data_IF_346181276277
#
_entry.id   IF_346181276277
#
_cell.length_a   1.000
_cell.length_b   1.000
_cell.length_c   1.000
_cell.angle_alpha   90.00
_cell.angle_beta   90.00
_cell.angle_gamma   90.00
#
_symmetry.space_group_name_H-M   'P 1'
#
loop_
_entity.id
_entity.type
_entity.pdbx_description
1 polymer ?
#
# COMPACT_ATOMS: atom_id res chain seq x y z
N UNK A 1 17.34 12.56 0.34
CA UNK A 1 17.91 11.34 -0.91
C UNK A 1 16.69 10.85 -2.15
N UNK A 2 15.70 11.34 -2.44
CA UNK A 2 14.52 10.87 -2.91
C UNK A 2 14.56 12.19 -3.71
N UNK A 3 14.55 13.39 -3.32
CA UNK A 3 14.51 14.26 -4.41
C UNK A 3 15.66 14.89 -5.07
N UNK A 4 16.93 13.95 -4.69
CA UNK A 4 17.81 14.17 -5.66
C UNK A 4 18.04 13.53 -6.80
N UNK A 5 17.15 12.75 -6.53
CA UNK A 5 16.90 11.77 -7.79
C UNK A 5 15.07 12.18 -9.03
N UNK A 6 14.86 13.28 -8.42
CA UNK A 6 13.90 13.92 -9.73
C UNK A 6 14.22 14.04 -11.04
N UNK A 7 15.69 14.46 -11.20
CA UNK A 7 16.22 14.45 -12.87
C UNK A 7 15.88 12.86 -13.26
N UNK A 8 15.28 11.87 -12.84
CA UNK A 8 15.37 10.98 -13.31
C UNK A 8 13.94 9.80 -13.33
N UNK A 9 12.92 10.61 -12.86
CA UNK A 9 11.85 10.65 -13.02
C UNK A 9 11.30 11.15 -14.51
N UNK A 10 10.02 10.61 -14.88
CA UNK A 10 9.52 10.78 -15.94
C UNK A 10 8.34 11.66 -15.61
N UNK A 11 8.32 12.74 -15.78
CA UNK A 11 6.95 14.20 -15.50
C UNK A 11 5.94 13.63 -16.36
N UNK A 12 4.96 13.34 -15.81
CA UNK A 12 3.42 13.31 -16.65
C UNK A 12 3.21 14.85 -17.18
N UNK A 13 1.83 14.24 -18.55
CA UNK A 13 1.91 15.94 -19.05
C UNK A 13 1.33 16.56 -18.35
N UNK A 14 1.25 16.58 -16.58
CA UNK A 14 0.72 17.70 -15.58
C UNK A 14 2.08 18.04 -15.19
N UNK A 15 2.61 19.03 -14.40
CA UNK A 15 3.53 19.72 -14.00
C UNK A 15 3.86 18.87 -12.89
N UNK A 16 2.36 18.48 -12.10
CA UNK A 16 2.36 18.07 -10.66
C UNK A 16 2.38 16.35 -10.46
N UNK A 17 2.13 16.34 -11.54
CA UNK A 17 1.91 14.66 -11.67
C UNK A 17 3.19 14.12 -12.02
N UNK A 18 3.89 13.11 -10.89
CA UNK A 18 5.22 12.17 -11.32
C UNK A 18 4.01 10.54 -11.56
N UNK A 19 5.26 10.21 -12.34
CA UNK A 19 5.26 8.37 -12.84
C UNK A 19 5.09 7.74 -11.27
N UNK A 20 5.63 7.98 -9.80
CA UNK A 20 5.41 7.26 -8.97
C UNK A 20 6.95 7.30 -7.88
N UNK A 21 6.58 7.33 -6.96
CA UNK A 21 7.61 7.75 -5.90
C UNK A 21 7.33 6.70 -4.47
N UNK A 22 8.17 6.28 -3.57
CA UNK A 22 8.20 5.74 -2.82
C UNK A 22 9.89 5.07 -2.10
N UNK A 23 9.45 4.48 -0.66
CA UNK A 23 10.51 4.31 -0.02
C UNK A 23 9.75 2.83 0.80
N UNK A 24 10.90 2.17 1.09
CA UNK A 24 10.57 1.32 1.85
C UNK A 24 11.57 1.23 3.35
N UNK A 25 11.34 1.11 4.29
CA UNK A 25 12.15 0.68 5.33
C UNK A 25 11.39 0.24 6.30
N UNK A 26 12.78 0.14 7.60
CA UNK A 26 12.75 -1.25 8.46
C UNK A 26 11.09 -0.49 9.42
N UNK A 27 10.77 -1.62 9.79
CA UNK A 27 9.42 -1.43 10.45
C UNK A 27 9.92 -0.14 11.72
N UNK A 28 9.37 0.97 12.19
CA UNK A 28 9.74 1.71 13.13
C UNK A 28 8.70 1.26 14.43
N UNK A 29 9.34 0.72 15.40
CA UNK A 29 8.02 -0.21 16.20
C UNK A 29 7.36 0.90 17.04
N UNK A 30 8.38 1.82 17.44
CA UNK A 30 7.96 3.16 18.73
C UNK A 30 6.41 3.92 18.16
N UNK A 31 7.22 4.16 16.64
CA UNK A 31 6.03 4.94 15.91
C UNK A 31 4.60 4.04 15.99
N UNK A 32 4.84 2.72 15.61
CA UNK A 32 3.60 1.90 15.29
C UNK A 32 3.21 1.46 16.42
N UNK A 33 3.59 1.77 17.46
CA UNK A 33 2.82 1.19 19.39
C UNK A 33 1.96 2.47 19.31
N UNK A 34 2.69 3.79 19.01
CA UNK A 34 1.63 4.75 19.27
C UNK A 34 0.26 5.10 18.58
N UNK A 35 0.37 5.04 17.08
CA UNK A 35 -0.54 4.61 15.95
C UNK A 35 -1.70 3.58 16.27
N UNK A 36 -1.37 2.15 17.02
CA UNK A 36 -2.18 1.25 17.28
C UNK A 36 -2.98 1.53 18.32
N UNK A 37 -2.23 2.14 19.24
CA UNK A 37 -2.99 2.51 20.86
C UNK A 37 -3.87 3.74 20.25
N UNK A 38 -3.99 4.51 19.56
CA UNK A 38 -4.38 5.50 19.16
C UNK A 38 -5.61 5.09 17.98
N UNK A 39 -5.42 3.72 17.29
CA UNK A 39 -6.60 2.82 16.84
C UNK A 39 -7.35 1.98 17.91
N UNK A 40 -6.68 1.64 18.61
CA UNK A 40 -7.66 1.64 19.75
C UNK A 40 -7.46 -0.03 20.10
N UNK A 41 -5.80 -0.52 19.90
CA UNK A 41 -6.00 -1.90 20.00
C UNK A 41 -4.08 -1.71 20.51
N UNK A 42 -3.70 -2.98 21.18
CA UNK A 42 -2.59 -2.98 21.62
C UNK A 42 -1.71 -3.79 20.51
N UNK A 43 -0.15 -3.12 20.50
CA UNK A 43 0.89 -3.70 19.90
C UNK A 43 1.68 -4.64 20.61
N UNK A 44 1.74 -6.13 19.86
CA UNK A 44 2.75 -7.27 20.42
C UNK A 44 4.39 -6.60 20.11
N UNK A 45 4.91 -7.42 20.91
CA UNK A 45 6.40 -7.06 20.69
C UNK A 45 7.43 -7.05 19.61
N UNK A 46 8.51 -5.97 18.89
CA UNK A 46 8.82 -6.26 17.11
C UNK A 46 8.95 -8.14 17.46
N UNK A 47 8.94 -8.55 16.13
CA UNK A 47 8.84 -9.76 15.61
C UNK A 47 7.34 -10.99 15.49
N UNK A 48 6.88 -10.22 15.99
CA UNK A 48 5.46 -11.02 16.79
C UNK A 48 3.73 -10.45 16.03
N UNK A 49 3.96 -8.97 15.68
CA UNK A 49 3.24 -8.49 14.67
C UNK A 49 4.12 -8.25 13.41
N UNK A 50 2.92 -7.87 12.43
CA UNK A 50 3.48 -7.32 10.87
C UNK A 50 2.49 -6.38 10.83
N UNK A 51 2.74 -5.25 9.86
CA UNK A 51 2.23 -4.12 9.21
C UNK A 51 2.32 -4.68 7.54
N UNK A 52 0.96 -4.67 6.96
CA UNK A 52 0.31 -4.76 5.57
C UNK A 52 0.05 -3.28 5.29
N UNK A 53 0.51 -2.96 4.28
CA UNK A 53 -0.07 -1.73 3.63
C UNK A 53 -0.82 -1.80 2.55
N UNK A 54 -1.98 -1.37 2.64
CA UNK A 54 -3.56 -1.46 1.36
C UNK A 54 -3.65 -0.54 0.35
N UNK A 55 -3.62 -0.12 -0.40
CA UNK A 55 -4.47 0.39 -1.37
C UNK A 55 -5.96 -0.15 -1.87
N UNK A 56 -6.98 0.30 -1.33
CA UNK A 56 -8.00 0.30 -0.88
C UNK A 56 -9.42 0.68 -1.92
N UNK A 57 -10.26 0.79 -1.93
CA UNK A 57 -11.11 0.85 -3.23
C UNK A 57 -12.08 1.99 -2.18
N UNK A 58 -12.12 3.28 -3.28
CA UNK A 58 -13.15 4.38 -2.26
C UNK A 58 -14.46 4.73 -2.15
N UNK A 59 -14.92 3.26 -2.73
CA UNK A 59 -16.23 2.74 -2.28
C UNK A 59 -16.07 1.93 -1.38
N UNK A 60 -17.01 2.59 0.10
CA UNK A 60 -16.77 1.82 1.38
C UNK A 60 -17.31 0.27 1.27
N UNK A 61 -18.41 0.14 0.16
CA UNK A 61 -18.89 -1.20 0.61
C UNK A 61 -17.95 -2.47 0.10
N UNK A 62 -17.36 -2.07 -1.16
CA UNK A 62 -16.30 -2.32 -1.47
C UNK A 62 -14.84 -2.86 -0.50
N UNK A 63 -14.51 -1.35 0.05
CA UNK A 63 -13.68 -1.84 1.13
C UNK A 63 -13.99 -2.85 1.86
N UNK A 64 -14.79 -2.65 3.11
CA UNK A 64 -15.43 -3.69 3.68
C UNK A 64 -15.60 -4.77 3.17
N UNK A 65 -15.92 -5.32 2.24
CA UNK A 65 -15.79 -6.81 1.40
C UNK A 65 -14.15 -6.97 1.41
N UNK A 66 -13.48 -5.92 1.07
CA UNK A 66 -11.90 -6.40 0.91
C UNK A 66 -11.27 -6.91 2.18
N UNK A 67 -11.53 -5.86 3.45
CA UNK A 67 -11.31 -6.45 4.60
C UNK A 67 -11.64 -7.53 5.18
N UNK A 68 -12.77 -8.12 5.04
CA UNK A 68 -13.69 -9.26 5.59
C UNK A 68 -13.11 -10.75 4.69
N UNK A 69 -12.94 -10.39 3.47
CA UNK A 69 -12.26 -11.17 2.59
C UNK A 69 -11.09 -11.63 3.38
N UNK A 70 -10.06 -10.37 3.20
CA UNK A 70 -8.76 -10.59 4.08
C UNK A 70 -8.16 -11.28 5.43
N UNK A 71 -9.75 -11.11 6.15
CA UNK A 71 -9.86 -11.82 7.53
C UNK A 71 -9.73 -12.92 7.55
N UNK A 72 -11.01 -13.03 6.48
CA UNK A 72 -11.00 -14.72 6.47
C UNK A 72 -10.12 -15.56 6.02
N UNK A 73 -9.14 -15.15 5.08
CA UNK A 73 -7.67 -15.82 5.02
C UNK A 73 -6.66 -15.76 5.70
N UNK A 74 -6.66 -14.82 6.38
CA UNK A 74 -6.04 -14.71 7.73
C UNK A 74 -6.08 -15.72 9.00
N UNK A 75 -7.57 -15.77 9.04
CA UNK A 75 -7.90 -16.42 9.85
C UNK A 75 -7.65 -18.08 10.20
N UNK A 76 -8.05 -18.58 8.58
CA UNK A 76 -7.84 -19.35 8.00
C UNK A 76 -6.06 -19.73 8.51
N UNK A 77 -5.14 -19.40 7.93
CA UNK A 77 -4.07 -19.86 8.29
C UNK A 77 -3.34 -19.37 9.75
N UNK A 78 -4.54 -19.31 10.71
CA UNK A 78 -4.03 -19.05 12.57
C UNK A 78 -3.56 -17.53 12.60
N UNK A 79 -3.70 -16.89 11.58
CA UNK A 79 -3.22 -15.48 12.22
C UNK A 79 -4.40 -14.24 12.56
N UNK A 80 -4.31 -13.50 14.00
CA UNK A 80 -5.01 -12.93 14.68
C UNK A 80 -4.79 -11.50 13.84
N UNK A 81 -5.77 -10.82 13.65
CA UNK A 81 -6.23 -9.17 12.87
C UNK A 81 -6.51 -8.73 14.22
N UNK A 82 -5.11 -7.55 14.47
CA UNK A 82 -5.49 -7.19 15.86
C UNK A 82 -6.25 -5.98 15.41
N UNK A 83 -5.99 -4.79 14.40
CA UNK A 83 -6.93 -3.81 13.79
C UNK A 83 -6.36 -3.29 12.22
N UNK A 84 -7.24 -2.09 12.42
CA UNK A 84 -7.03 -1.29 10.81
C UNK A 84 -6.92 -0.62 11.51
N UNK A 85 -5.71 0.39 10.43
CA UNK A 85 -5.53 2.04 10.65
C UNK A 85 -5.87 2.52 9.50
N UNK A 86 -6.66 4.04 9.58
CA UNK A 86 -6.45 4.78 8.24
C UNK A 86 -5.01 4.98 8.18
N UNK A 87 -4.41 5.50 7.05
CA UNK A 87 -3.06 6.39 6.97
C UNK A 87 -3.46 7.84 6.26
N UNK A 88 -3.36 8.75 7.18
CA UNK A 88 -3.48 9.98 7.09
C UNK A 88 -2.27 10.54 6.08
N UNK A 89 -3.36 10.92 4.47
CA UNK A 89 -2.11 11.21 4.00
C UNK A 89 -2.70 13.20 3.26
N UNK A 90 -1.56 13.64 2.65
CA UNK A 90 -2.03 15.48 2.32
C UNK A 90 -2.02 15.05 0.76
N UNK A 91 -2.98 15.35 -0.03
CA UNK A 91 -2.64 15.42 -1.43
C UNK A 91 -3.10 16.54 -2.24
N UNK A 92 -3.18 18.09 -0.91
CA UNK A 92 -3.51 19.12 -1.32
C UNK A 92 -1.75 19.20 -2.93
N UNK A 93 -1.09 18.62 -2.92
CA UNK A 93 0.06 19.22 -3.59
C UNK A 93 -0.16 18.15 -5.00
N UNK A 94 -0.80 17.13 -4.83
CA UNK A 94 -1.07 16.11 -6.47
C UNK A 94 -1.86 17.26 -7.61
N UNK A 95 -1.42 16.75 -8.93
CA UNK A 95 -2.38 16.84 -10.02
C UNK A 95 -3.60 15.95 -10.06
N UNK A 96 -4.36 16.49 -10.78
CA UNK A 96 -5.52 16.05 -11.14
C UNK A 96 -5.75 14.44 -11.18
N UNK A 97 -4.95 13.84 -12.28
CA UNK A 97 -4.60 13.05 -13.00
C UNK A 97 -4.17 11.60 -11.31
N UNK A 98 -3.51 12.40 -10.83
CA UNK A 98 -3.26 11.47 -9.35
C UNK A 98 -4.56 11.65 -8.40
N UNK A 99 -4.95 12.79 -8.23
CA UNK A 99 -6.17 12.73 -7.60
C UNK A 99 -7.33 12.05 -8.21
N UNK A 100 -7.89 11.46 -9.05
CA UNK A 100 -8.78 11.02 -9.51
C UNK A 100 -8.49 9.14 -9.48
N UNK A 101 -7.25 8.84 -9.49
CA UNK A 101 -6.85 7.40 -8.88
C UNK A 101 -6.69 7.12 -7.52
N UNK A 102 -6.65 8.01 -6.71
CA UNK A 102 -6.06 7.89 -5.39
C UNK A 102 -6.95 7.17 -4.84
N UNK A 103 -6.23 6.04 -4.14
CA UNK A 103 -7.18 4.96 -3.57
C UNK A 103 -7.03 5.47 -1.81
N UNK A 104 -8.05 4.48 -1.39
CA UNK A 104 -7.71 4.78 0.49
C UNK A 104 -6.86 3.55 0.86
N UNK A 105 -5.77 4.90 1.80
CA UNK A 105 -4.53 3.87 1.89
C UNK A 105 -4.91 3.53 3.69
N UNK A 106 -4.79 2.50 3.14
CA UNK A 106 -5.27 1.47 4.89
C UNK A 106 -3.91 0.28 5.73
N UNK A 107 -3.56 0.82 6.65
CA UNK A 107 -3.12 -0.18 7.39
C UNK A 107 -3.30 -1.47 8.09
N UNK A 108 -3.25 -2.85 8.23
CA UNK A 108 -4.06 -4.20 9.15
C UNK A 108 -2.24 -4.31 9.82
N UNK A 109 -2.61 -4.78 10.87
CA UNK A 109 -1.71 -5.42 11.98
C UNK A 109 -1.81 -6.70 12.28
N UNK A 110 -1.29 -7.67 12.06
CA UNK A 110 -1.41 -9.17 12.57
C UNK A 110 -0.91 -9.74 13.22
N UNK A 111 -0.90 -10.97 14.02
CA UNK A 111 -0.08 -11.29 14.38
C UNK A 111 0.70 -12.84 13.69
N UNK A 112 1.81 -13.05 14.10
CA UNK A 112 2.07 -14.67 13.71
C UNK A 112 1.68 -15.49 14.12
N UNK A 113 1.09 -16.38 13.60
CA UNK A 113 0.13 -17.92 13.72
C UNK A 113 1.33 -18.65 14.15
N UNK A 114 0.60 -19.25 15.25
CA UNK A 114 0.96 -20.69 16.42
C UNK A 114 0.75 -21.75 15.35
N UNK A 115 0.26 -21.82 14.41
CA UNK A 115 -0.37 -23.04 14.00
C UNK A 115 0.82 -23.37 12.75
N UNK A 116 2.02 -22.48 12.71
CA UNK A 116 2.86 -22.47 11.76
C UNK A 116 3.72 -22.79 12.07
N UNK A 117 5.26 -23.91 11.88
CA UNK A 117 6.36 -23.86 11.94
C UNK A 117 7.25 -22.82 11.28
N UNK A 118 6.49 -22.28 10.39
CA UNK A 118 7.35 -21.19 9.36
C UNK A 118 8.16 -20.00 9.87
N UNK A 119 8.68 -19.54 9.29
CA UNK A 119 9.32 -18.29 9.46
C UNK A 119 7.84 -17.21 9.09
N UNK A 120 8.41 -16.07 10.40
CA UNK A 120 6.79 -15.47 10.33
C UNK A 120 6.55 -14.56 8.84
N UNK A 121 8.13 -13.97 8.24
CA UNK A 121 8.18 -13.59 6.92
C UNK A 121 7.59 -14.65 5.95
N UNK A 122 7.98 -15.76 6.51
CA UNK A 122 7.12 -17.47 5.25
C UNK A 122 5.50 -17.08 5.31
N UNK A 123 5.34 -17.20 6.65
CA UNK A 123 3.96 -17.22 6.80
C UNK A 123 3.40 -15.86 6.42
N UNK A 124 3.32 -14.75 6.38
CA UNK A 124 3.24 -13.30 5.35
C UNK A 124 3.03 -13.46 4.20
N UNK A 125 4.17 -14.20 3.45
CA UNK A 125 4.29 -14.48 2.33
C UNK A 125 3.12 -15.40 1.75
N UNK A 126 2.67 -16.36 2.33
CA UNK A 126 1.79 -16.99 2.10
C UNK A 126 0.54 -16.64 2.24
N UNK A 127 0.26 -15.77 3.42
CA UNK A 127 -1.30 -14.77 3.73
C UNK A 127 -0.99 -14.19 2.33
N UNK A 128 -0.22 -13.33 2.42
CA UNK A 128 -0.37 -12.08 0.98
C UNK A 128 -0.69 -12.54 -0.51
N UNK A 129 -0.13 -14.16 -1.19
CA UNK A 129 -0.23 -14.44 -1.85
C UNK A 129 -1.73 -14.87 -2.01
N UNK A 130 -2.20 -15.81 -1.11
CA UNK A 130 -3.99 -16.49 -0.83
C UNK A 130 -4.76 -15.17 -0.60
N UNK A 131 -4.61 -13.85 0.15
CA UNK A 131 -5.48 -13.23 0.05
C UNK A 131 -5.31 -12.54 -1.13
N UNK A 132 -4.43 -12.02 -1.12
CA UNK A 132 -4.27 -11.31 -2.75
C UNK A 132 -5.22 -12.20 -3.75
N UNK A 133 -5.24 -13.31 -3.89
CA UNK A 133 -6.10 -14.12 -5.10
C UNK A 133 -7.83 -13.87 -4.30
N UNK A 134 -7.86 -14.38 -3.19
CA UNK A 134 -9.71 -14.61 -2.68
C UNK A 134 -10.05 -13.29 -2.23
N UNK A 135 -9.26 -12.29 -2.40
CA UNK A 135 -9.62 -10.15 -1.94
C UNK A 135 -10.24 -10.19 -3.49
N UNK A 136 -9.27 -10.04 -4.89
CA UNK A 136 -9.72 -9.92 -6.13
C UNK A 136 -10.92 -10.59 -6.37
N UNK A 137 -10.65 -12.14 -6.15
CA UNK A 137 -12.04 -12.73 -6.54
C UNK A 137 -13.72 -12.28 -5.93
N UNK A 138 -13.44 -11.86 -4.96
CA UNK A 138 -14.22 -11.02 -3.95
C UNK A 138 -15.16 -9.99 -4.02
N UNK A 139 -14.10 -9.11 -5.05
CA UNK A 139 -14.44 -7.75 -5.69
C UNK A 139 -14.81 -7.92 -6.92
N UNK A 140 -14.10 -9.12 -7.42
CA UNK A 140 -14.77 -9.25 -8.75
C UNK A 140 -13.98 -7.80 -9.74
N UNK A 141 -12.18 -8.05 -9.44
CA UNK A 141 -11.47 -7.14 -10.32
C UNK A 141 -10.43 -7.93 -11.29
N UNK A 142 -11.01 -7.72 -12.33
CA UNK A 142 -10.39 -8.42 -13.65
C UNK A 142 -8.99 -8.12 -13.26
N UNK A 143 -8.28 -8.53 -14.65
CA UNK A 143 -6.94 -7.85 -14.96
C UNK A 143 -7.13 -6.78 -15.54
N UNK A 144 -6.50 -6.22 -14.90
CA UNK A 144 -6.32 -4.56 -14.92
C UNK A 144 -6.66 -3.38 -13.85
N UNK A 145 -7.70 -4.32 -12.99
CA UNK A 145 -8.57 -3.17 -12.01
C UNK A 145 -7.74 -3.19 -10.69
N UNK A 146 -6.38 -2.89 -10.74
CA UNK A 146 -5.04 -2.73 -9.51
C UNK A 146 -6.07 -1.61 -8.87
N UNK A 147 -6.41 -0.79 -9.50
CA UNK A 147 -7.36 0.44 -8.88
C UNK A 147 -7.98 0.12 -7.61
N UNK A 148 -8.40 -0.72 -8.04
CA UNK A 148 -9.98 -1.64 -6.66
C UNK A 148 -9.22 -1.91 -5.39
N UNK A 149 -8.21 -2.62 -5.68
CA UNK A 149 -7.36 -3.04 -4.71
C UNK A 149 -5.44 -3.83 -4.68
N UNK A 150 -4.57 -3.03 -3.86
CA UNK A 150 -3.46 -3.53 -3.65
C UNK A 150 -2.46 -3.73 -2.60
N UNK A 151 -1.66 -4.42 -2.54
CA UNK A 151 -1.01 -4.38 -1.06
C UNK A 151 0.63 -3.94 -1.31
N UNK A 152 0.82 -2.95 -0.89
CA UNK A 152 1.68 -2.43 -1.16
C UNK A 152 3.09 -3.03 -0.28
N UNK A 153 2.83 -3.71 1.07
CA UNK A 153 3.85 -4.85 1.80
C UNK A 153 3.29 -5.59 2.49
N UNK A 154 3.64 -6.23 3.39
CA UNK A 154 2.77 -7.19 4.53
C UNK A 154 4.10 -7.69 4.69
N UNK A 155 4.53 -7.63 6.16
CA UNK A 155 5.83 -8.10 6.46
C UNK A 155 5.87 -7.58 7.93
N UNK A 156 6.85 -8.20 8.91
CA UNK A 156 6.99 -8.30 10.22
C UNK A 156 8.50 -7.41 10.46
N UNK A 157 9.12 -7.08 9.07
CA UNK A 157 10.13 -6.43 9.00
C UNK A 157 10.43 -5.15 8.43
N UNK A 158 9.49 -4.62 7.66
CA UNK A 158 9.55 -3.51 6.26
C UNK A 158 8.28 -2.97 6.45
N UNK A 159 8.18 -1.93 5.71
CA UNK A 159 7.06 -1.21 5.18
C UNK A 159 7.35 -0.24 4.17
N UNK A 160 6.00 -0.22 3.34
CA UNK A 160 6.17 0.62 1.91
C UNK A 160 5.14 1.53 1.73
N UNK A 161 6.24 3.16 2.10
CA UNK A 161 5.55 4.34 1.57
C UNK A 161 5.91 4.51 -0.09
N UNK A 162 4.22 4.70 -0.75
CA UNK A 162 4.47 5.07 -2.07
C UNK A 162 3.21 5.65 -2.74
N UNK A 163 3.60 6.64 -3.64
CA UNK A 163 2.19 7.17 -4.54
C UNK A 163 2.40 7.76 -5.79
N UNK A 164 1.36 8.09 -6.13
CA UNK A 164 1.31 8.92 -7.90
C UNK A 164 1.99 10.06 -8.02
N UNK A 165 3.23 9.80 -7.04
CA UNK A 165 3.84 11.08 -6.65
C UNK A 165 5.08 11.66 -7.22
N UNK A 166 5.51 12.72 -7.42
CA UNK A 166 7.03 12.98 -7.46
C UNK A 166 7.58 12.82 -6.39
N UNK A 167 8.96 12.81 -6.53
CA UNK A 167 9.72 12.45 -5.80
C UNK A 167 10.13 13.06 -4.50
N UNK A 168 9.89 14.54 -4.95
CA UNK A 168 9.53 15.84 -3.76
C UNK A 168 8.00 15.67 -2.94
N UNK A 169 7.13 14.92 -3.70
CA UNK A 169 5.97 14.98 -2.63
C UNK A 169 5.76 14.39 -1.47
N UNK A 170 6.72 12.94 -2.09
CA UNK A 170 6.28 11.71 -1.28
C UNK A 170 6.26 11.94 0.39
N UNK A 171 7.28 12.87 1.26
CA UNK A 171 7.19 13.33 2.65
C UNK A 171 6.20 14.26 3.00
N UNK A 172 5.86 15.29 1.63
CA UNK A 172 4.31 15.92 2.37
C UNK A 172 3.11 15.09 2.46
N UNK A 173 3.35 14.38 1.28
CA UNK A 173 2.05 13.14 1.09
C UNK A 173 1.44 12.34 2.19
N UNK A 174 2.73 11.86 2.80
CA UNK A 174 2.86 10.92 4.30
C UNK A 174 3.33 11.48 5.07
N UNK A 175 3.09 12.98 5.73
CA UNK A 175 4.09 13.57 6.83
C UNK A 175 3.51 13.55 8.01
N UNK A 176 2.13 12.79 7.77
CA UNK A 176 1.34 12.62 8.75
C UNK A 176 2.41 11.12 10.02
N UNK A 177 3.07 10.40 9.40
CA UNK A 177 4.04 8.84 9.52
C UNK A 177 5.33 9.57 9.63
N UNK A 178 5.61 9.98 7.96
CA UNK A 178 7.39 9.81 7.82
C UNK A 178 8.16 11.41 8.42
N UNK A 179 7.69 12.16 9.06
CA UNK A 179 7.29 13.24 9.45
C UNK A 179 7.22 13.61 11.30
N UNK A 180 6.78 12.43 11.40
CA UNK A 180 6.70 11.77 12.97
C UNK A 180 7.98 11.64 13.69
N UNK A 181 8.14 11.86 14.93
CA UNK A 181 9.47 11.98 15.35
C UNK A 181 10.23 10.57 16.01
N UNK A 182 9.14 9.66 16.20
CA UNK A 182 9.08 8.28 16.76
C UNK A 182 9.21 7.51 15.14
N UNK A 183 8.91 8.17 14.10
CA UNK A 183 9.68 7.01 12.83
C UNK A 183 10.81 7.10 12.79
N UNK A 184 11.51 6.19 13.07
CA UNK A 184 12.82 5.57 12.96
C UNK A 184 12.79 4.47 12.31
N UNK A 185 13.90 4.64 11.24
CA UNK A 185 14.50 3.04 11.29
C UNK A 185 16.18 3.27 10.53
N UNK A 186 16.43 2.22 10.23
CA UNK A 186 18.23 1.27 10.75
C UNK A 186 18.01 1.35 9.05
N UNK A 187 17.11 1.46 8.07
CA UNK A 187 17.47 1.41 6.86
C UNK A 187 16.09 2.00 6.20
N UNK A 188 16.63 2.67 4.56
CA UNK A 188 15.57 3.22 3.82
C UNK A 188 16.13 2.43 1.99
N UNK A 189 15.21 2.11 1.41
CA UNK A 189 15.17 2.19 -0.02
C UNK A 189 14.51 2.94 -0.31
N UNK A 190 14.49 3.77 -1.60
CA UNK A 190 14.23 4.74 -1.94
C UNK A 190 14.22 5.01 -3.84
N UNK A 191 12.64 4.21 -4.33
CA UNK A 191 12.71 4.64 -5.83
C UNK A 191 11.89 5.30 -6.16
N UNK A 192 11.74 5.87 -7.46
CA UNK A 192 11.22 7.04 -8.29
C UNK A 192 10.22 6.43 -9.40
N UNK A 193 10.29 4.58 -9.77
CA UNK A 193 9.49 3.93 -10.28
C UNK A 193 8.26 2.93 -9.79
N UNK A 194 8.11 3.23 -7.79
CA UNK A 194 7.25 2.39 -7.38
C UNK A 194 5.83 2.00 -7.72
N UNK A 195 5.29 3.27 -8.96
CA UNK A 195 3.58 3.02 -9.14
C UNK A 195 3.83 2.02 -10.58
N UNK A 196 4.76 1.72 -11.38
CA UNK A 196 3.95 1.48 -13.11
C UNK A 196 3.09 0.05 -12.69
N UNK A 197 3.40 -0.93 -11.67
CA UNK A 197 2.68 -1.69 -11.09
C UNK A 197 1.42 -1.29 -10.76
N UNK A 198 0.47 -0.60 -11.18
CA UNK A 198 -0.81 0.21 -11.30
C UNK A 198 -1.39 0.72 -11.86
N UNK A 199 -0.56 1.19 -13.10
CA UNK A 199 -0.90 1.82 -14.65
C UNK A 199 -1.02 1.22 -15.65
N UNK A 200 -0.76 0.05 -15.53
CA UNK A 200 -0.56 -0.89 -16.65
C UNK A 200 -1.97 -1.53 -17.28
N UNK A 201 -3.17 -0.70 -17.13
CA UNK A 201 -4.32 -1.22 -17.75
C UNK A 201 -4.94 -0.04 -18.36
N UNK A 202 -4.15 1.18 -19.16
CA UNK A 202 -5.14 2.01 -19.57
C UNK A 202 -4.94 1.97 -21.33
N UNK A 203 -3.18 1.94 -21.53
CA UNK A 203 -2.83 2.07 -23.08
C UNK A 203 -2.84 0.91 -23.99
N UNK A 204 -3.48 -0.06 -23.42
CA UNK A 204 -4.32 -1.44 -24.48
C UNK A 204 -5.58 -1.32 -24.93
N UNK A 205 -6.29 -0.66 -24.30
CA UNK A 205 -8.11 -0.48 -25.38
C UNK A 205 -7.85 1.06 -25.75
N UNK A 206 -6.97 1.26 -26.21
CA UNK A 206 -7.03 2.69 -27.13
C UNK A 206 -6.37 2.53 -28.61
N UNK A 207 -5.46 1.07 -28.56
CA UNK A 207 -5.28 1.29 -29.88
C UNK A 207 -6.02 -0.08 -31.05
N UNK A 208 -7.15 0.19 -30.06
CA UNK A 208 -8.14 -1.35 -31.30
C UNK A 208 -9.62 -0.52 -31.67
N UNK A 209 -9.63 0.18 -32.36
CA UNK A 209 -10.82 1.42 -32.90
C UNK A 209 -10.65 2.25 -34.29
N UNK A 210 -11.47 1.71 -34.89
CA UNK A 210 -11.56 3.33 -35.93
C UNK A 210 -10.01 3.11 -37.23
N UNK A 211 -10.20 1.59 -37.49
CA UNK A 211 -9.83 2.03 -39.52
C UNK A 211 -11.25 1.35 -39.86
N UNK A 212 -12.39 2.36 -40.07
CA UNK A 212 -13.17 1.60 -40.89
C UNK A 212 -13.57 3.08 -41.56
N UNK A 213 -12.97 4.01 -42.95
CA UNK A 213 -13.44 4.58 -43.86
C UNK A 213 -13.28 3.98 -44.86
N UNK A 214 -14.37 3.25 -45.62
CA UNK A 214 -14.85 3.42 -47.20
C UNK A 214 -15.45 2.39 -47.48
#
# INVERSE_FOLDING_TARGET
MLERMAHRGACSCEKNTGDGAGIMVALPHDFFKEVAKDAGFELPPPGEYDVGMFFMPTDEKRREKGKAEFKKVAESLGHVILGWRLVPTDNSDLGESALETEPVIEQVFVTKSSRSEAEFEQQLYILRRLSIISVRASLNIKRGGERDFYMCSLSSRTIVYKGQLKPSQLKGYYYADLGHENFMSYMALVNTKLWHLHKNCHDHSRRMGTNNSK
#
